data_IF_230875528801
#
_entry.id   IF_230875528801
#
_cell.length_a   1.000
_cell.length_b   1.000
_cell.length_c   1.000
_cell.angle_alpha   90.00
_cell.angle_beta   90.00
_cell.angle_gamma   90.00
#
_symmetry.space_group_name_H-M   'P 1'
#
loop_
_entity.id
_entity.type
_entity.pdbx_description
1 polymer ?
#
# COMPACT_ATOMS: atom_id res chain seq x y z
N UNK A 1 -19.51 -13.26 -2.77
CA UNK A 1 -19.46 -12.48 -3.33
C UNK A 1 -18.69 -12.45 -4.62
N UNK A 2 -19.23 -12.39 -5.47
CA UNK A 2 -18.83 -12.43 -6.88
C UNK A 2 -18.27 -10.91 -7.66
N UNK A 3 -17.00 -11.11 -8.09
CA UNK A 3 -16.44 -9.58 -8.03
C UNK A 3 -15.94 -9.76 -9.71
N UNK A 4 -16.65 -8.42 -10.17
CA UNK A 4 -16.50 -8.84 -12.12
C UNK A 4 -15.14 -7.88 -12.10
N UNK A 5 -14.20 -7.98 -12.65
CA UNK A 5 -12.58 -7.39 -12.98
C UNK A 5 -13.55 -5.91 -14.30
N UNK A 6 -13.06 -5.03 -13.68
CA UNK A 6 -14.01 -3.76 -14.41
C UNK A 6 -12.09 -2.79 -14.89
N UNK A 7 -11.22 -2.96 -14.46
CA UNK A 7 -10.24 -1.99 -15.01
C UNK A 7 -8.59 -2.62 -15.15
N UNK A 8 -8.54 -3.74 -14.37
CA UNK A 8 -7.78 -5.10 -14.03
C UNK A 8 -7.62 -6.29 -15.02
N UNK A 9 -6.84 -6.79 -15.06
CA UNK A 9 -6.47 -8.27 -15.74
C UNK A 9 -6.40 -9.14 -15.13
N UNK A 10 -7.37 -10.65 -14.93
CA UNK A 10 -6.41 -11.34 -14.38
C UNK A 10 -5.50 -12.13 -15.69
N UNK A 11 -4.07 -12.31 -15.23
CA UNK A 11 -3.07 -13.11 -15.68
C UNK A 11 -2.99 -14.50 -16.09
N UNK A 12 -2.75 -15.02 -17.38
CA UNK A 12 -3.20 -15.90 -17.67
C UNK A 12 -2.31 -17.14 -17.24
N UNK A 13 -1.25 -17.02 -16.49
CA UNK A 13 -0.34 -17.58 -15.87
C UNK A 13 0.08 -17.24 -14.46
N UNK A 14 0.98 -16.37 -14.67
CA UNK A 14 0.71 -15.28 -13.19
C UNK A 14 -0.14 -14.37 -12.79
N UNK A 15 -0.51 -13.97 -11.89
CA UNK A 15 -0.71 -12.88 -11.17
C UNK A 15 -0.69 -11.65 -11.96
N UNK A 16 -1.14 -10.84 -12.82
CA UNK A 16 -1.18 -9.60 -13.37
C UNK A 16 -0.72 -8.76 -12.11
N UNK A 17 0.13 -7.22 -12.39
CA UNK A 17 0.33 -6.26 -11.73
C UNK A 17 -0.88 -5.38 -11.83
N UNK A 18 -1.66 -5.18 -10.57
CA UNK A 18 -2.76 -4.25 -10.31
C UNK A 18 -2.95 -2.55 -10.84
N UNK A 19 -1.23 -2.59 -10.93
CA UNK A 19 -1.06 -0.84 -11.55
C UNK A 19 -0.48 -1.18 -12.84
N UNK A 20 -0.66 -2.07 -13.40
CA UNK A 20 -0.70 -2.09 -15.19
C UNK A 20 -0.96 -1.49 -15.54
N UNK A 21 -0.29 -0.24 -16.35
CA UNK A 21 -1.18 0.81 -17.24
C UNK A 21 -1.47 2.11 -16.83
N UNK A 22 -0.93 2.05 -15.20
CA UNK A 22 -0.74 3.41 -14.59
C UNK A 22 1.15 3.91 -14.48
N UNK A 23 1.40 4.82 -15.19
CA UNK A 23 2.49 5.61 -14.99
C UNK A 23 2.94 6.07 -13.47
N UNK A 24 4.45 5.79 -13.09
CA UNK A 24 4.34 6.61 -11.94
C UNK A 24 5.80 7.35 -12.03
N UNK A 25 5.42 8.75 -11.01
CA UNK A 25 7.15 9.69 -11.06
C UNK A 25 7.34 10.19 -9.44
N UNK A 26 8.46 10.13 -9.70
CA UNK A 26 9.03 10.68 -8.64
C UNK A 26 8.52 12.49 -8.18
N UNK A 27 8.15 12.36 -7.01
CA UNK A 27 8.09 13.71 -6.27
C UNK A 27 8.64 14.18 -5.04
N UNK A 28 8.73 14.96 -4.83
CA UNK A 28 8.99 15.48 -3.65
C UNK A 28 8.08 16.72 -2.75
N UNK A 29 7.44 16.20 -1.89
CA UNK A 29 6.34 17.07 -0.87
C UNK A 29 7.46 17.83 0.08
N UNK A 30 6.92 19.18 0.16
CA UNK A 30 7.60 20.25 1.25
C UNK A 30 6.53 20.86 1.55
N UNK A 31 7.38 21.43 3.26
CA UNK A 31 6.49 22.35 3.79
C UNK A 31 7.86 23.79 3.92
N UNK A 32 7.35 25.00 3.75
CA UNK A 32 8.66 26.05 4.15
C UNK A 32 7.57 26.96 4.79
N UNK A 33 8.62 27.43 5.92
CA UNK A 33 7.59 28.58 7.20
C UNK A 33 7.72 29.80 5.43
N UNK A 34 6.76 30.80 6.11
CA UNK A 34 6.82 32.06 5.07
C UNK A 34 8.06 32.69 5.15
N UNK A 35 9.41 32.84 6.04
CA UNK A 35 10.62 32.71 5.65
C UNK A 35 11.24 31.99 4.57
N UNK A 36 10.71 31.09 4.16
CA UNK A 36 11.63 30.36 2.74
C UNK A 36 12.06 28.91 3.84
N UNK A 37 12.58 29.37 5.24
CA UNK A 37 13.11 27.60 5.85
C UNK A 37 12.10 26.28 5.51
N UNK A 38 12.94 25.59 5.45
CA UNK A 38 12.14 23.98 5.09
C UNK A 38 11.75 23.79 6.76
N UNK A 39 10.77 23.45 6.64
CA UNK A 39 9.98 22.31 8.00
C UNK A 39 9.74 20.83 7.95
N UNK A 40 9.55 20.58 6.67
CA UNK A 40 9.30 19.47 6.10
C UNK A 40 9.83 18.76 4.64
N UNK A 41 10.77 18.03 4.48
CA UNK A 41 10.77 17.89 2.72
C UNK A 41 11.07 16.08 3.10
N UNK A 42 10.21 15.45 1.88
CA UNK A 42 10.58 13.91 1.64
C UNK A 42 10.69 13.68 0.09
N UNK A 43 11.69 13.43 -0.27
CA UNK A 43 11.87 13.48 -1.73
C UNK A 43 11.97 11.71 -2.34
N UNK A 44 12.13 11.94 -3.51
CA UNK A 44 11.92 10.75 -4.59
C UNK A 44 11.17 10.05 -4.07
N UNK A 45 9.73 10.06 -3.63
CA UNK A 45 8.69 9.47 -3.21
C UNK A 45 7.95 9.10 -4.57
N UNK A 46 7.42 7.81 -4.85
CA UNK A 46 7.05 7.52 -5.78
C UNK A 46 5.16 7.62 -5.74
N UNK A 47 4.67 8.27 -6.90
CA UNK A 47 3.50 8.55 -6.65
C UNK A 47 2.88 8.29 -8.80
N UNK A 48 0.98 8.18 -8.31
CA UNK A 48 0.92 8.08 -9.92
C UNK A 48 1.34 9.36 -10.60
N UNK A 49 1.40 9.06 -11.84
CA UNK A 49 1.95 10.65 -12.68
C UNK A 49 0.86 11.53 -12.92
N UNK A 50 -0.61 11.28 -12.97
CA UNK A 50 -1.44 11.80 -13.03
C UNK A 50 -1.85 12.47 -11.50
N UNK A 51 -1.44 12.38 -10.30
CA UNK A 51 -1.45 12.79 -9.83
C UNK A 51 -0.99 14.33 -9.57
N UNK A 52 -1.61 15.22 -8.33
CA UNK A 52 -1.53 16.74 -8.58
C UNK A 52 -0.10 16.72 -7.34
N UNK A 53 0.14 17.60 -7.51
CA UNK A 53 1.55 17.87 -6.31
C UNK A 53 0.51 17.99 -4.76
N UNK A 54 -0.47 18.36 -4.75
CA UNK A 54 -1.25 18.67 -3.52
C UNK A 54 -1.88 17.39 -2.75
N UNK A 55 -2.47 16.34 -4.03
CA UNK A 55 -2.64 14.94 -3.52
C UNK A 55 -0.78 14.08 -3.35
N UNK A 56 -0.38 14.35 -3.77
CA UNK A 56 1.56 13.92 -3.25
C UNK A 56 1.68 14.84 -2.11
N UNK A 57 1.52 15.92 -1.40
CA UNK A 57 2.19 16.21 -0.24
C UNK A 57 1.11 15.76 0.35
N UNK A 58 -0.61 15.38 0.48
CA UNK A 58 -1.06 15.19 0.94
C UNK A 58 -0.82 13.54 1.49
N UNK A 59 -0.71 13.08 0.74
CA UNK A 59 -0.20 11.77 0.71
C UNK A 59 1.16 11.48 1.25
N UNK A 60 2.33 11.69 1.36
CA UNK A 60 3.71 12.21 2.11
C UNK A 60 3.14 12.60 3.41
N UNK A 61 2.79 14.01 3.58
CA UNK A 61 2.47 14.24 4.84
C UNK A 61 1.73 13.90 6.01
N UNK A 62 0.53 13.30 5.25
CA UNK A 62 -0.61 12.74 6.20
C UNK A 62 -0.80 10.97 6.55
N UNK A 63 -0.77 10.50 4.93
CA UNK A 63 -0.86 8.92 5.12
C UNK A 63 0.37 8.26 4.75
N UNK A 64 1.49 8.65 4.53
CA UNK A 64 2.55 7.73 4.75
C UNK A 64 3.30 8.02 5.98
N UNK A 65 3.16 6.36 6.80
CA UNK A 65 3.75 6.09 7.56
C UNK A 65 5.46 6.69 8.00
N UNK A 66 5.44 7.43 8.45
CA UNK A 66 6.54 8.50 8.92
C UNK A 66 8.08 7.72 9.26
N UNK A 67 7.72 6.79 10.37
CA UNK A 67 8.71 6.01 11.10
C UNK A 67 7.92 4.39 11.56
N UNK A 68 9.12 3.51 12.07
CA UNK A 68 8.07 2.37 12.74
C UNK A 68 8.01 1.10 11.98
N UNK A 69 8.28 1.32 10.47
CA UNK A 69 8.32 0.73 9.13
C UNK A 69 9.20 -0.75 9.25
N UNK A 70 9.35 -1.52 9.51
CA UNK A 70 10.22 -2.76 9.70
C UNK A 70 10.87 -2.49 8.30
N UNK A 71 12.23 -2.47 7.67
CA UNK A 71 12.88 -2.60 6.59
C UNK A 71 12.59 -3.94 6.05
N UNK A 72 12.23 -4.86 6.89
CA UNK A 72 12.71 -6.29 6.12
C UNK A 72 11.10 -7.10 7.25
N UNK A 73 10.54 -7.63 6.74
CA UNK A 73 9.27 -8.05 6.66
C UNK A 73 9.20 -9.71 6.44
N UNK A 74 8.73 -10.57 7.09
CA UNK A 74 8.24 -11.91 6.85
C UNK A 74 7.01 -12.02 6.91
N UNK A 75 6.34 -12.90 5.96
CA UNK A 75 4.92 -13.72 5.72
C UNK A 75 4.44 -14.43 7.01
N UNK A 76 3.85 -14.17 7.82
CA UNK A 76 3.48 -15.36 8.69
C UNK A 76 2.16 -16.57 7.59
N UNK A 77 2.57 -17.85 7.95
CA UNK A 77 1.40 -18.57 7.26
C UNK A 77 0.25 -18.48 8.30
N UNK A 78 -0.37 -18.70 7.45
CA UNK A 78 -2.18 -19.30 7.93
C UNK A 78 -2.88 -20.03 7.38
N UNK A 79 -2.73 -21.32 7.71
CA UNK A 79 -4.08 -22.38 6.63
C UNK A 79 -5.00 -22.33 6.03
N UNK A 80 -5.78 -21.17 6.78
CA UNK A 80 -7.14 -20.95 6.27
C UNK A 80 -7.31 -19.84 5.37
N UNK A 81 -5.74 -19.47 5.11
CA UNK A 81 -5.89 -17.71 4.01
C UNK A 81 -5.01 -18.47 3.18
N UNK A 82 -5.11 -18.05 1.47
CA UNK A 82 -4.22 -18.26 0.34
C UNK A 82 -3.32 -17.21 0.77
N UNK A 83 -1.99 -18.15 1.00
CA UNK A 83 -0.42 -17.89 0.92
C UNK A 83 -0.33 -16.28 0.43
N UNK A 84 -0.75 -15.91 -1.01
CA UNK A 84 -0.64 -14.29 -1.20
C UNK A 84 -1.51 -13.25 -0.43
N UNK A 85 -2.19 -13.40 0.33
CA UNK A 85 -3.18 -12.98 1.29
C UNK A 85 -2.69 -12.77 2.84
N UNK A 86 -1.74 -13.99 2.87
CA UNK A 86 -0.85 -13.91 4.08
C UNK A 86 -0.21 -12.28 4.97
N UNK A 87 -0.44 -12.15 6.17
CA UNK A 87 0.06 -11.13 6.80
C UNK A 87 0.96 -11.20 7.01
N UNK A 88 1.60 -9.94 7.11
CA UNK A 88 3.76 -9.92 7.52
C UNK A 88 3.88 -9.32 8.89
N UNK A 89 5.11 -9.98 9.52
CA UNK A 89 5.60 -9.31 10.92
C UNK A 89 6.97 -8.95 10.44
N UNK A 90 7.63 -8.19 11.22
CA UNK A 90 8.88 -7.59 11.19
C UNK A 90 9.71 -8.88 11.38
N UNK A 91 10.29 -9.49 10.69
CA UNK A 91 11.90 -10.29 10.48
C UNK A 91 12.90 -9.92 11.25
N UNK A 92 12.53 -9.97 13.07
CA UNK A 92 13.68 -9.49 13.75
C UNK A 92 15.22 -10.54 13.68
N UNK A 93 15.15 -10.92 12.95
CA UNK A 93 16.68 -11.77 12.99
C UNK A 93 17.03 -11.60 11.78
N UNK A 94 16.48 -11.55 10.38
CA UNK A 94 16.90 -10.12 9.43
C UNK A 94 17.02 -8.99 9.68
N UNK A 95 16.39 -8.14 10.45
CA UNK A 95 16.17 -6.78 10.81
C UNK A 95 17.65 -7.03 11.85
N UNK A 96 18.44 -7.36 12.58
CA UNK A 96 19.21 -7.72 13.41
C UNK A 96 20.97 -7.32 13.01
N UNK A 97 20.62 -7.72 11.04
CA UNK A 97 21.71 -7.47 10.56
C UNK A 97 22.22 -6.64 10.05
N UNK A 98 20.70 -5.32 9.71
CA UNK A 98 21.13 -4.25 9.28
C UNK A 98 21.67 -3.51 10.74
N UNK A 99 22.07 -2.26 10.37
CA UNK A 99 22.54 -0.91 11.18
C UNK A 99 21.18 -0.14 11.91
N UNK A 100 21.59 -0.22 13.31
CA UNK A 100 19.97 0.07 13.91
C UNK A 100 19.23 1.19 13.90
N UNK A 101 19.94 1.91 12.67
CA UNK A 101 19.14 3.25 12.03
C UNK A 101 18.46 3.01 10.47
N UNK A 102 18.60 1.71 10.38
CA UNK A 102 18.45 1.18 8.71
C UNK A 102 17.09 0.24 9.07
N UNK A 103 17.06 -0.25 10.51
CA UNK A 103 16.10 -1.20 10.40
C UNK A 103 14.62 -1.04 10.81
N UNK A 104 14.37 0.73 10.37
CA UNK A 104 12.60 1.16 10.65
C UNK A 104 12.72 2.58 9.89
N UNK A 105 11.82 2.04 8.45
CA UNK A 105 12.11 3.60 7.75
C UNK A 105 10.58 3.68 7.75
N UNK A 106 10.31 4.78 6.93
CA UNK A 106 8.62 5.48 6.24
C UNK A 106 8.52 4.59 4.76
N UNK A 107 7.31 4.85 5.07
CA UNK A 107 7.01 4.39 3.66
C UNK A 107 7.68 5.88 2.33
N UNK A 108 7.32 5.13 0.91
CA UNK A 108 8.30 6.17 0.08
C UNK A 108 7.47 6.28 -0.88
N UNK A 109 6.64 4.89 -1.03
CA UNK A 109 5.84 4.51 -2.49
C UNK A 109 4.14 4.84 -1.92
N UNK A 110 3.63 4.96 -2.73
CA UNK A 110 2.09 5.07 -2.79
C UNK A 110 1.37 4.07 -2.97
N UNK A 111 2.23 2.91 -3.48
CA UNK A 111 1.77 1.87 -3.85
C UNK A 111 1.84 1.05 -2.26
N UNK A 112 2.93 1.47 -1.49
CA UNK A 112 2.91 0.51 0.23
C UNK A 112 1.42 0.83 0.29
N UNK A 113 0.71 2.25 0.51
CA UNK A 113 -0.42 2.72 1.31
C UNK A 113 -1.44 2.04 0.58
N UNK A 114 -1.52 1.86 -0.78
CA UNK A 114 -2.86 0.93 -1.69
C UNK A 114 -2.44 -0.27 -0.82
N UNK A 115 -1.57 -1.58 -1.14
CA UNK A 115 -1.50 -2.43 -1.00
C UNK A 115 -1.90 -3.06 0.62
N UNK A 116 -0.96 -1.81 1.39
CA UNK A 116 -1.78 -2.47 3.14
C UNK A 116 -3.56 -2.28 2.89
N UNK A 117 -3.98 -1.15 2.52
CA UNK A 117 -5.44 -0.66 2.59
C UNK A 117 -6.03 -2.30 2.13
N UNK A 118 -5.89 -2.41 0.40
CA UNK A 118 -6.64 -3.52 -0.29
C UNK A 118 -6.44 -4.91 0.52
N UNK A 119 -5.32 -5.01 0.78
CA UNK A 119 -4.37 -6.15 1.42
C UNK A 119 -5.26 -6.29 2.55
N UNK A 120 -5.47 -5.37 3.50
CA UNK A 120 -6.25 -5.98 5.00
C UNK A 120 -7.49 -5.81 4.37
N UNK A 121 -8.37 -4.99 3.91
CA UNK A 121 -9.44 -5.34 3.91
C UNK A 121 -9.99 -6.70 3.01
N UNK A 122 -9.53 -7.08 2.14
CA UNK A 122 -9.24 -8.00 1.17
C UNK A 122 -9.50 -9.64 1.99
N UNK A 123 -8.09 -9.42 3.38
CA UNK A 123 -8.10 -10.73 4.07
C UNK A 123 -9.20 -10.37 5.26
N UNK A 124 -10.06 -9.07 5.50
CA UNK A 124 -11.34 -9.18 6.73
C UNK A 124 -12.21 -9.64 5.48
N UNK A 125 -12.21 -9.92 4.40
CA UNK A 125 -13.62 -10.21 3.23
C UNK A 125 -13.51 -11.72 3.31
N UNK A 126 -11.95 -11.77 3.16
CA UNK A 126 -11.77 -13.59 3.13
C UNK A 126 -12.04 -14.30 4.64
N UNK A 127 -11.56 -13.59 5.69
CA UNK A 127 -11.52 -14.58 7.01
C UNK A 127 -13.47 -14.17 7.26
N UNK A 128 -13.94 -12.92 6.62
CA UNK A 128 -15.48 -12.94 6.97
C UNK A 128 -15.81 -13.75 5.64
N UNK A 129 -15.48 -14.80 4.93
CA UNK A 129 -16.33 -15.81 4.13
C UNK A 129 -17.31 -14.68 2.72
N UNK A 130 -17.03 -13.98 2.73
CA UNK A 130 -17.54 -12.89 1.55
C UNK A 130 -17.14 -12.92 0.27
N UNK A 131 -15.94 -13.83 0.09
CA UNK A 131 -15.99 -13.98 -1.28
C UNK A 131 -16.43 -15.24 -1.76
N UNK A 132 -16.61 -15.65 -3.17
CA UNK A 132 -17.54 -16.95 -3.09
C UNK A 132 -16.31 -17.79 -4.10
N UNK A 133 -15.05 -17.82 -4.24
CA UNK A 133 -13.92 -18.03 -5.00
C UNK A 133 -12.59 -17.09 -4.53
N UNK A 134 -12.00 -17.61 -4.23
CA UNK A 134 -9.76 -17.22 -4.50
C UNK A 134 -9.63 -16.34 -5.51
N UNK A 135 -10.35 -16.50 -6.69
CA UNK A 135 -10.48 -15.54 -7.72
C UNK A 135 -11.10 -14.39 -7.31
N UNK A 136 -12.17 -13.89 -6.67
CA UNK A 136 -13.14 -13.05 -6.60
C UNK A 136 -12.70 -12.46 -5.08
N UNK A 137 -11.42 -12.94 -4.23
CA UNK A 137 -10.68 -12.02 -3.28
C UNK A 137 -9.50 -11.58 -4.24
N UNK A 138 -8.87 -12.17 -5.18
CA UNK A 138 -8.03 -11.46 -5.64
C UNK A 138 -8.55 -10.15 -6.91
N UNK A 139 -9.75 -10.76 -7.22
CA UNK A 139 -10.00 -9.40 -7.99
C UNK A 139 -10.28 -8.57 -7.40
N UNK A 140 -10.85 -8.28 -6.05
CA UNK A 140 -11.22 -7.33 -5.44
C UNK A 140 -10.01 -6.60 -4.74
N UNK A 141 -8.84 -7.20 -4.20
CA UNK A 141 -7.21 -6.73 -4.10
C UNK A 141 -7.27 -5.94 -5.08
N UNK A 142 -6.98 -6.34 -6.52
CA UNK A 142 -6.46 -5.57 -7.78
C UNK A 142 -7.25 -4.56 -8.27
N UNK A 143 -8.77 -4.66 -8.06
CA UNK A 143 -9.38 -3.44 -8.42
C UNK A 143 -9.64 -2.43 -7.55
N UNK A 144 -9.53 -2.83 -6.44
CA UNK A 144 -8.63 -1.50 -5.12
C UNK A 144 -7.53 -1.10 -5.49
N UNK A 145 -6.88 -1.63 -5.54
CA UNK A 145 -5.28 -1.20 -5.55
C UNK A 145 -5.40 -0.39 -6.77
N UNK A 146 -5.88 -0.51 -7.86
CA UNK A 146 -6.24 0.29 -9.19
C UNK A 146 -7.10 1.26 -8.82
N UNK A 147 -8.16 1.33 -8.41
CA UNK A 147 -9.47 2.51 -8.07
C UNK A 147 -8.60 3.28 -7.01
N UNK A 148 -7.76 2.94 -6.10
CA UNK A 148 -6.91 3.92 -5.18
C UNK A 148 -5.88 4.88 -5.82
N UNK A 149 -4.95 3.98 -6.72
CA UNK A 149 -4.09 4.92 -7.53
C UNK A 149 -4.87 5.76 -8.47
N UNK A 150 -5.89 5.65 -9.14
CA UNK A 150 -6.30 6.28 -10.13
C UNK A 150 -7.41 7.43 -9.80
N UNK A 151 -7.52 7.55 -7.95
CA UNK A 151 -8.57 8.06 -7.47
C UNK A 151 -10.01 7.93 -7.56
N UNK A 152 -10.35 6.62 -8.24
CA UNK A 152 -11.84 6.54 -8.50
C UNK A 152 -12.46 6.38 -7.00
N UNK A 153 -11.64 5.52 -6.17
CA UNK A 153 -12.42 5.52 -4.93
C UNK A 153 -11.20 6.16 -3.59
N UNK A 154 -12.10 5.87 -2.61
CA UNK A 154 -11.36 6.92 -1.11
C UNK A 154 -12.23 6.52 -0.02
N UNK A 155 -11.50 5.70 0.23
CA UNK A 155 -11.84 5.62 2.17
C UNK A 155 -11.94 7.20 2.95
N UNK A 156 -12.68 6.98 4.02
CA UNK A 156 -12.69 7.89 4.99
C UNK A 156 -10.87 7.96 5.90
N UNK A 157 -10.58 9.12 6.14
CA UNK A 157 -9.05 9.47 6.56
C UNK A 157 -8.78 8.41 7.91
N UNK A 158 -9.23 7.95 9.09
CA UNK A 158 -9.21 6.81 9.86
C UNK A 158 -8.75 6.16 8.93
N UNK A 159 -9.30 5.40 7.99
CA UNK A 159 -8.73 3.97 7.49
C UNK A 159 -7.23 3.98 6.51
N UNK A 160 -6.93 5.51 5.79
CA UNK A 160 -5.61 5.71 5.62
C UNK A 160 -4.90 5.54 6.37
N UNK A 161 -4.95 6.82 8.17
CA UNK A 161 -3.82 6.25 8.68
C UNK A 161 -4.09 4.77 9.16
N UNK A 162 -4.62 3.90 10.01
CA UNK A 162 -4.50 3.12 10.84
C UNK A 162 -4.52 1.83 10.06
N UNK A 163 -5.08 1.49 8.82
CA UNK A 163 -5.85 -0.06 8.08
C UNK A 163 -4.35 -0.71 7.44
N UNK A 164 -3.87 -1.23 8.02
CA UNK A 164 -3.02 -2.72 7.30
C UNK A 164 -1.36 -2.19 8.10
N UNK A 165 -1.39 -2.15 9.14
CA UNK A 165 0.02 -2.18 9.28
C UNK A 165 0.78 -3.46 8.96
N UNK A 166 0.06 -4.30 8.80
CA UNK A 166 0.66 -6.17 8.59
C UNK A 166 0.42 -6.71 7.37
N UNK A 167 0.15 -5.64 6.54
CA UNK A 167 0.24 -5.94 5.13
C UNK A 167 0.45 -4.84 3.89
N UNK A 168 1.51 -4.12 4.47
CA UNK A 168 2.12 -2.75 4.33
C UNK A 168 3.48 -3.31 3.84
#
# INVERSE_FOLDING_TARGET
MRIERRFTKSGKTHHEDPYQGIEFRQATSEIKNPDGSIVFRLENIQVPAAWSQVASDILAQKYFRKAGVPAILKRIEEETVPSWLWRSEADTEALKKLPAEERYISEMDARQVFNRLAGTWTYWGWKGGYFDTEEDARSFYDELCFMLATQKVAPNSPQWFNTGLHWA
#
